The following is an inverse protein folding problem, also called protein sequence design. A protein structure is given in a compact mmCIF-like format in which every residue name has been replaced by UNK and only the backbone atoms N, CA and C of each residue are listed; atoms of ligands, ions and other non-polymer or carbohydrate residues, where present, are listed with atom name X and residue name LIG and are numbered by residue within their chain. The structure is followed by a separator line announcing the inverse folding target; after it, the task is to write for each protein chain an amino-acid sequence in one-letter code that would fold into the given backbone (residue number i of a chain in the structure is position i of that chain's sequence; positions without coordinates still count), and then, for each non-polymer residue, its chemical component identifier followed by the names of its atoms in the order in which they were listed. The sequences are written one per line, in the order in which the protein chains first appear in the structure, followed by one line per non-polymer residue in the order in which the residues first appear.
data_IF_077136336941
#
_entry.id   IF_077136336941
#
_cell.length_a   1.000
_cell.length_b   1.000
_cell.length_c   1.000
_cell.angle_alpha   90.00
_cell.angle_beta   90.00
_cell.angle_gamma   90.00
#
_symmetry.space_group_name_H-M   'P 1'
#
loop_
_entity.id
_entity.type
_entity.pdbx_description
1 polymer ?
#
# COMPACT_ATOMS: atom_id res chain seq x y z
N UNK A 1 2.19 -5.11 -13.20
CA UNK A 1 2.11 -3.72 -12.11
C UNK A 1 0.67 -3.56 -12.12
N UNK A 2 0.50 -3.27 -11.17
CA UNK A 2 -1.14 -2.61 -11.17
C UNK A 2 -1.64 -1.49 -11.95
N UNK A 3 -2.82 -2.39 -12.04
CA UNK A 3 -3.91 -1.27 -12.96
C UNK A 3 -3.91 -0.42 -12.10
N UNK A 4 -4.24 0.94 -13.30
CA UNK A 4 -4.38 2.28 -12.99
C UNK A 4 -5.41 2.94 -13.75
N UNK A 5 -6.29 3.20 -13.51
CA UNK A 5 -7.21 4.41 -14.50
C UNK A 5 -7.11 5.61 -14.94
N UNK A 6 -6.15 6.42 -14.24
CA UNK A 6 -5.77 7.75 -14.47
C UNK A 6 -4.59 7.60 -15.21
N UNK A 7 -4.91 8.36 -16.35
CA UNK A 7 -3.87 8.37 -17.21
C UNK A 7 -2.67 9.48 -17.09
N UNK A 8 -2.98 10.12 -16.36
CA UNK A 8 -2.09 11.34 -15.89
C UNK A 8 -0.77 10.51 -14.83
N UNK A 9 -1.37 9.92 -13.85
CA UNK A 9 -0.58 8.79 -12.57
C UNK A 9 0.21 7.48 -13.74
N UNK A 10 -0.53 7.59 -14.65
CA UNK A 10 0.20 6.51 -15.43
C UNK A 10 1.44 6.97 -16.38
N UNK A 11 1.11 8.12 -16.59
CA UNK A 11 1.70 8.76 -17.19
C UNK A 11 3.10 9.27 -16.68
N UNK A 12 2.64 10.33 -15.38
CA UNK A 12 4.05 10.51 -14.81
C UNK A 12 4.98 9.19 -13.69
N UNK A 13 4.25 8.33 -13.73
CA UNK A 13 4.84 7.03 -13.26
C UNK A 13 5.84 6.42 -14.31
N UNK A 14 5.31 6.50 -15.44
CA UNK A 14 6.17 5.80 -16.33
C UNK A 14 7.15 6.49 -16.40
N UNK A 15 7.42 7.75 -16.91
CA UNK A 15 7.92 8.49 -17.13
C UNK A 15 9.46 9.02 -15.93
N UNK A 16 8.85 8.97 -14.70
CA UNK A 16 9.95 9.00 -13.49
C UNK A 16 10.35 7.65 -13.09
N UNK A 17 9.73 6.34 -13.49
CA UNK A 17 10.25 5.20 -12.94
C UNK A 17 11.59 4.68 -14.02
N UNK A 18 11.93 5.38 -15.26
CA UNK A 18 12.56 5.08 -15.80
C UNK A 18 14.00 6.01 -16.08
N UNK A 19 15.30 5.67 -16.69
CA UNK A 19 15.98 6.58 -17.17
C UNK A 19 17.30 6.33 -18.00
N UNK A 20 17.76 7.08 -18.44
CA UNK A 20 18.52 6.61 -19.89
C UNK A 20 20.01 6.28 -19.45
N UNK A 21 20.14 5.75 -20.62
CA UNK A 21 21.51 4.92 -20.05
C UNK A 21 22.07 4.58 -21.31
N UNK A 22 23.45 4.51 -21.61
CA UNK A 22 24.34 4.14 -22.52
C UNK A 22 23.26 2.89 -24.00
N UNK A 23 23.37 2.13 -22.90
CA UNK A 23 22.27 1.00 -23.27
C UNK A 23 20.78 1.32 -23.54
N UNK A 24 19.95 2.50 -23.53
CA UNK A 24 18.66 2.29 -23.60
C UNK A 24 18.37 3.01 -22.14
N UNK A 25 17.31 2.58 -22.35
CA UNK A 25 15.90 2.92 -20.92
C UNK A 25 15.91 1.89 -19.92
N UNK A 26 16.33 2.30 -18.92
CA UNK A 26 16.45 1.34 -17.42
C UNK A 26 15.64 1.51 -16.43
N UNK A 27 15.06 0.99 -15.68
CA UNK A 27 13.91 0.57 -14.80
C UNK A 27 14.90 1.72 -13.29
N UNK A 28 14.64 2.53 -12.96
CA UNK A 28 15.78 3.00 -11.46
C UNK A 28 15.77 2.37 -10.40
N UNK A 29 14.82 1.41 -10.24
CA UNK A 29 14.86 0.31 -9.52
C UNK A 29 15.94 -0.79 -9.60
N UNK A 30 16.31 -1.13 -8.70
CA UNK A 30 17.85 -2.19 -8.61
C UNK A 30 17.19 -3.90 -8.65
N UNK A 31 17.10 -4.01 -9.84
CA UNK A 31 16.69 -5.52 -10.35
C UNK A 31 16.83 -6.72 -9.20
N UNK A 32 17.96 -6.48 -8.51
CA UNK A 32 18.30 -7.47 -7.50
C UNK A 32 17.33 -7.42 -6.00
N UNK A 33 16.81 -6.13 -6.37
CA UNK A 33 16.14 -5.95 -4.66
C UNK A 33 15.70 -7.11 -4.24
N UNK A 34 14.85 -8.29 -5.12
CA UNK A 34 14.06 -9.12 -4.94
C UNK A 34 15.12 -10.42 -4.33
N UNK A 35 16.25 -10.56 -4.62
CA UNK A 35 17.05 -11.44 -4.37
C UNK A 35 17.57 -11.44 -2.59
N UNK A 36 17.83 -9.96 -2.68
CA UNK A 36 18.13 -9.65 -1.00
C UNK A 36 17.05 -9.43 0.28
N UNK A 37 15.65 -9.41 -0.41
CA UNK A 37 14.69 -9.29 0.58
C UNK A 37 15.05 -9.76 1.50
N UNK A 38 14.69 -10.02 2.52
CA UNK A 38 14.64 -11.23 3.50
C UNK A 38 13.62 -10.31 4.41
N UNK A 39 12.29 -11.60 4.41
CA UNK A 39 10.94 -11.23 5.49
C UNK A 39 11.54 -10.98 7.37
N UNK A 40 11.04 -9.91 7.27
CA UNK A 40 11.28 -9.52 8.88
C UNK A 40 9.71 -9.79 9.25
N UNK A 41 10.16 -10.67 10.15
CA UNK A 41 8.15 -10.80 11.30
C UNK A 41 7.94 -9.66 12.04
N UNK A 42 6.93 -8.89 11.83
CA UNK A 42 6.97 -7.54 12.54
C UNK A 42 5.63 -7.65 13.47
N UNK A 43 5.40 -9.51 14.35
CA UNK A 43 4.76 -9.53 14.90
C UNK A 43 4.71 -8.67 16.33
N UNK A 44 6.10 -8.30 17.36
CA UNK A 44 6.36 -7.88 18.67
C UNK A 44 5.94 -6.49 18.30
N UNK A 45 6.40 -5.84 16.92
CA UNK A 45 6.51 -4.64 17.14
C UNK A 45 4.39 -4.23 16.58
N UNK A 46 3.71 -4.98 16.34
CA UNK A 46 2.59 -4.55 15.53
C UNK A 46 2.09 -4.85 17.55
N UNK A 47 2.43 -5.92 18.17
CA UNK A 47 1.44 -6.33 19.61
C UNK A 47 1.83 -5.22 20.46
N UNK A 48 3.17 -4.51 20.67
CA UNK A 48 3.95 -3.22 21.38
C UNK A 48 3.62 -1.91 20.74
N UNK A 49 2.72 -2.09 20.05
CA UNK A 49 2.47 -0.24 19.70
C UNK A 49 1.98 0.58 20.89
N UNK A 50 2.18 1.97 21.11
CA UNK A 50 2.05 2.87 22.07
C UNK A 50 1.33 3.84 21.18
N UNK A 51 1.00 3.65 20.11
CA UNK A 51 0.14 4.80 19.71
C UNK A 51 -1.50 3.85 18.75
N UNK A 52 -2.27 4.96 18.33
CA UNK A 52 -3.53 4.55 17.73
C UNK A 52 -3.02 4.19 16.57
N UNK A 53 -3.90 2.64 16.02
CA UNK A 53 -3.56 2.13 14.85
C UNK A 53 -4.77 2.24 14.01
N UNK A 54 -4.44 2.97 12.69
CA UNK A 54 -5.81 2.61 11.75
C UNK A 54 -4.93 1.87 10.27
N UNK A 55 -5.94 1.17 9.74
CA UNK A 55 -5.58 0.61 8.54
C UNK A 55 -6.43 1.06 7.29
N UNK A 56 -5.94 1.73 6.33
CA UNK A 56 -6.51 2.28 4.91
C UNK A 56 -5.81 1.04 3.88
N UNK A 57 -6.55 0.44 3.10
CA UNK A 57 -7.10 -0.74 2.30
C UNK A 57 -7.60 -0.84 1.17
N UNK A 58 -7.36 -1.10 0.12
CA UNK A 58 -7.90 -1.14 -1.20
C UNK A 58 -8.77 -2.74 -1.26
N UNK A 59 -10.12 -2.39 -2.02
CA UNK A 59 -10.76 -3.51 -1.56
C UNK A 59 -10.33 -4.51 -2.32
N UNK A 60 -9.69 -4.60 -3.52
CA UNK A 60 -9.08 -5.75 -4.30
C UNK A 60 -7.77 -5.93 -4.58
N UNK A 61 -7.04 -5.46 -3.31
CA UNK A 61 -6.02 -5.44 -2.81
C UNK A 61 -5.40 -7.04 -2.74
N UNK A 62 -4.83 -7.75 -3.65
CA UNK A 62 -4.43 -9.38 -3.80
C UNK A 62 -3.39 -9.64 -2.45
N UNK A 63 -3.14 -8.59 -1.42
CA UNK A 63 -1.74 -8.66 -0.38
C UNK A 63 -2.82 -8.63 0.87
N UNK A 64 -4.33 -7.99 0.34
CA UNK A 64 -4.89 -7.82 1.94
C UNK A 64 -6.20 -8.80 2.12
N UNK A 65 -5.77 -9.77 1.65
CA UNK A 65 -7.09 -11.13 1.69
C UNK A 65 -7.99 -10.99 3.06
N UNK A 66 -9.46 -11.74 3.49
CA UNK A 66 -9.50 -11.76 4.58
C UNK A 66 -8.94 -12.75 5.86
N UNK A 67 -7.71 -12.90 5.15
CA UNK A 67 -7.30 -13.87 6.20
C UNK A 67 -6.00 -13.27 6.57
N UNK A 68 -5.76 -12.53 5.98
CA UNK A 68 -4.23 -10.97 6.15
C UNK A 68 -4.98 -10.07 7.06
N UNK A 69 -6.07 -10.02 6.90
CA UNK A 69 -7.17 -9.01 7.41
C UNK A 69 -7.50 -9.32 9.33
N UNK A 70 -7.83 -10.87 9.40
CA UNK A 70 -8.28 -11.34 10.43
C UNK A 70 -7.12 -11.47 11.19
N UNK A 71 -5.74 -12.47 10.79
CA UNK A 71 -4.49 -11.79 11.50
C UNK A 71 -4.11 -10.91 11.73
N UNK A 72 -3.81 -9.51 11.00
CA UNK A 72 -3.23 -8.06 11.79
C UNK A 72 -4.38 -8.02 12.55
N UNK A 73 -6.00 -8.10 12.36
CA UNK A 73 -6.75 -7.57 13.92
C UNK A 73 -6.18 -8.59 14.32
N UNK A 74 -6.04 -9.94 14.85
CA UNK A 74 -5.44 -10.38 15.90
C UNK A 74 -4.04 -10.29 16.45
N UNK A 75 -3.02 -9.53 15.72
CA UNK A 75 -2.16 -9.38 16.01
C UNK A 75 -1.53 -7.99 16.74
N UNK A 76 -2.90 -6.92 16.13
CA UNK A 76 -2.30 -5.53 16.61
C UNK A 76 -3.69 -5.44 17.39
N UNK A 77 -4.52 -5.93 17.20
CA UNK A 77 -5.90 -5.74 18.04
C UNK A 77 -6.53 -4.69 17.86
N UNK A 78 -6.61 -4.49 16.40
CA UNK A 78 -6.82 -3.44 15.77
C UNK A 78 -8.88 -3.59 15.70
N UNK A 79 -9.67 -3.05 15.91
CA UNK A 79 -10.84 -2.40 15.79
C UNK A 79 -11.27 -2.28 14.81
N UNK A 80 -12.81 -3.23 14.12
CA UNK A 80 -13.08 -2.73 12.79
C UNK A 80 -13.27 -1.36 12.43
N UNK A 81 -14.30 -0.56 13.66
CA UNK A 81 -13.97 0.95 13.28
C UNK A 81 -13.10 1.48 13.11
N UNK A 82 -11.66 1.40 12.73
CA UNK A 82 -10.38 1.24 12.45
C UNK A 82 -10.05 0.86 10.89
N UNK A 83 -10.82 0.00 10.46
CA UNK A 83 -10.34 -0.38 9.24
C UNK A 83 -11.20 0.47 8.13
N UNK A 84 -10.84 0.90 7.18
CA UNK A 84 -10.77 1.86 6.11
C UNK A 84 -10.86 1.20 4.47
N UNK A 85 -11.68 0.36 4.52
CA UNK A 85 -11.86 -0.45 3.10
C UNK A 85 -11.69 0.84 2.06
N UNK A 86 -11.34 0.73 0.91
CA UNK A 86 -11.56 1.55 -0.64
C UNK A 86 -12.02 0.90 -1.43
N UNK A 87 -13.51 0.87 -1.73
CA UNK A 87 -13.99 0.17 -2.59
C UNK A 87 -13.33 0.26 -4.19
N UNK A 88 -13.12 -0.71 -4.74
CA UNK A 88 -12.95 -0.71 -6.14
C UNK A 88 -10.81 -0.06 -6.16
N UNK A 89 -10.75 0.00 -5.47
CA UNK A 89 -8.80 0.31 -5.09
C UNK A 89 -8.26 -1.15 -4.88
N UNK A 90 -7.08 -0.99 -5.74
CA UNK A 90 -6.00 -2.18 -5.78
C UNK A 90 -4.81 -2.09 -4.44
N UNK A 91 -3.59 -2.29 -4.73
CA UNK A 91 -2.72 -2.55 -3.68
C UNK A 91 -1.85 -0.92 -2.97
N UNK A 92 -1.98 -0.35 -4.11
CA UNK A 92 -1.24 0.86 -4.12
C UNK A 92 -2.71 1.67 -4.35
N UNK A 93 -3.31 1.72 -3.61
CA UNK A 93 -4.93 2.77 -3.74
C UNK A 93 -4.49 3.89 -3.85
N UNK A 94 -3.00 4.67 -2.93
CA UNK A 94 -3.33 6.27 -2.89
C UNK A 94 -3.07 6.50 -4.50
N UNK A 95 -2.35 5.39 -5.52
CA UNK A 95 -2.07 6.08 -6.89
C UNK A 95 -3.63 5.80 -7.92
N UNK A 96 -4.28 4.74 -7.31
CA UNK A 96 -5.67 4.14 -8.37
C UNK A 96 -6.91 5.61 -7.93
N UNK A 97 -7.30 5.67 -6.47
CA UNK A 97 -8.07 6.54 -5.69
C UNK A 97 -8.09 6.75 -4.83
N UNK A 98 -6.73 8.25 -5.66
CA UNK A 98 -6.35 9.60 -4.50
C UNK A 98 -7.57 10.03 -3.70
N UNK A 99 -8.18 10.71 -4.22
CA UNK A 99 -9.21 11.07 -3.46
C UNK A 99 -9.81 10.54 -2.67
N UNK A 100 -10.58 9.46 -2.78
CA UNK A 100 -10.88 8.35 -1.83
C UNK A 100 -9.75 8.14 -0.67
N UNK A 101 -8.40 7.85 -1.12
CA UNK A 101 -7.38 8.05 -0.13
C UNK A 101 -7.41 8.82 1.02
N UNK A 102 -7.33 10.48 0.19
CA UNK A 102 -6.98 11.12 1.04
C UNK A 102 -8.23 11.86 2.09
N UNK A 103 -10.01 11.31 1.76
CA UNK A 103 -10.91 11.26 2.23
C UNK A 103 -10.88 10.58 3.63
N UNK A 104 -10.61 9.23 3.19
CA UNK A 104 -10.13 8.02 4.15
C UNK A 104 -9.10 8.26 5.53
N UNK A 105 -8.15 9.08 4.85
CA UNK A 105 -6.67 9.78 5.87
C UNK A 105 -7.12 10.62 6.28
N UNK A 106 -8.08 11.85 5.97
CA UNK A 106 -8.53 12.85 6.88
C UNK A 106 -9.74 12.25 8.56
N UNK A 107 -10.01 10.75 8.01
CA UNK A 107 -11.20 10.45 8.62
C UNK A 107 -10.12 10.12 9.94
N UNK A 108 -8.86 8.94 9.45
CA UNK A 108 -7.91 8.17 10.57
C UNK A 108 -7.78 9.69 11.56
N UNK A 109 -7.31 10.62 11.02
CA UNK A 109 -6.52 12.02 11.27
C UNK A 109 -7.83 12.93 12.47
N UNK A 110 -9.05 12.61 12.29
CA UNK A 110 -9.99 13.28 13.09
C UNK A 110 -10.54 12.54 14.43
N UNK A 111 -10.03 11.40 14.44
CA UNK A 111 -10.71 10.03 14.94
C UNK A 111 -9.65 9.59 16.51
#
# INVERSE_FOLDING_TARGET
PQPCELDFVLKYVSETSYRETDEGWKLKSDPTIMKTYSYLDQHENLTNLNCKLSLIYGQLSQLMTQETLDYFKYVSGLSDDRLYMIPGAMHHLFLDKPKEFVDALKQVLAS
#
